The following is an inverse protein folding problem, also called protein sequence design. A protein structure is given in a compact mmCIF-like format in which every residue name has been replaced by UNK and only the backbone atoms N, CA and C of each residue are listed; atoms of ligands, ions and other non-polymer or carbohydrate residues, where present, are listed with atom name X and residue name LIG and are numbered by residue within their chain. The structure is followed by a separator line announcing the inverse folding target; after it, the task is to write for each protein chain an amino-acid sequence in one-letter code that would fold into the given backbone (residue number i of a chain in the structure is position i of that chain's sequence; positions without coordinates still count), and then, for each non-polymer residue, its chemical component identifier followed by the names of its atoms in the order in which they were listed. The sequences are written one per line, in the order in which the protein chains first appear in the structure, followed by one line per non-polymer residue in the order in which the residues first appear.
data_IF_487791641884
#
_entry.id   IF_487791641884
#
_cell.length_a   1.000
_cell.length_b   1.000
_cell.length_c   1.000
_cell.angle_alpha   90.00
_cell.angle_beta   90.00
_cell.angle_gamma   90.00
#
_symmetry.space_group_name_H-M   'P 1'
#
loop_
_entity.id
_entity.type
_entity.pdbx_description
1 polymer ?
#
# COMPACT_ATOMS: atom_id res chain seq x y z
N UNK A 1 55.19 -33.78 13.32
CA UNK A 1 55.27 -32.34 12.79
C UNK A 1 54.31 -32.28 12.01
N UNK A 2 54.69 -32.87 10.78
CA UNK A 2 54.02 -32.83 9.13
C UNK A 2 52.32 -33.46 8.76
N UNK A 3 51.93 -33.86 9.63
CA UNK A 3 50.43 -34.35 9.51
C UNK A 3 49.53 -33.43 10.47
N UNK A 4 49.74 -32.57 11.13
CA UNK A 4 49.31 -31.60 11.86
C UNK A 4 48.77 -30.54 11.21
N UNK A 5 49.89 -30.18 10.19
CA UNK A 5 49.74 -29.07 9.16
C UNK A 5 48.70 -29.06 8.18
N UNK A 6 48.66 -30.21 7.65
CA UNK A 6 47.95 -30.66 6.43
C UNK A 6 46.64 -30.58 6.82
N UNK A 7 45.92 -30.98 8.21
CA UNK A 7 44.84 -31.11 8.78
C UNK A 7 44.59 -29.43 8.91
N UNK A 8 45.10 -28.65 9.12
CA UNK A 8 45.35 -27.13 8.91
C UNK A 8 44.92 -26.73 8.29
N UNK A 9 45.96 -26.76 7.39
CA UNK A 9 45.58 -26.34 5.57
C UNK A 9 44.17 -26.54 4.96
N UNK A 10 43.60 -27.82 4.84
CA UNK A 10 42.57 -28.51 5.05
C UNK A 10 41.08 -27.58 5.75
N UNK A 11 40.95 -27.17 7.04
CA UNK A 11 40.62 -26.55 7.81
C UNK A 11 40.38 -25.10 7.37
N UNK A 12 41.42 -24.29 7.40
CA UNK A 12 41.55 -22.89 5.99
C UNK A 12 40.98 -23.09 5.11
N UNK A 13 40.88 -24.21 4.09
CA UNK A 13 40.42 -24.25 2.55
C UNK A 13 39.02 -24.35 2.46
N UNK A 14 38.83 -25.36 3.66
CA UNK A 14 36.96 -25.50 4.00
C UNK A 14 36.63 -23.75 4.83
N UNK A 15 37.29 -23.22 5.55
CA UNK A 15 36.96 -21.42 6.06
C UNK A 15 36.64 -20.68 4.84
N UNK A 16 37.48 -20.86 4.10
CA UNK A 16 37.81 -20.07 3.19
C UNK A 16 36.54 -20.04 1.95
N UNK A 17 36.32 -21.21 1.36
CA UNK A 17 35.24 -21.31 0.65
C UNK A 17 33.32 -21.76 1.38
N UNK A 18 33.36 -21.27 2.49
CA UNK A 18 32.33 -20.96 3.39
C UNK A 18 32.14 -19.71 3.41
N UNK A 19 33.59 -18.35 3.55
CA UNK A 19 33.01 -17.58 3.69
C UNK A 19 32.87 -16.40 2.21
N UNK A 20 33.22 -17.36 0.87
CA UNK A 20 32.80 -16.88 -0.47
C UNK A 20 31.14 -17.35 -1.13
N UNK A 21 30.96 -18.20 -0.14
CA UNK A 21 29.36 -17.96 -0.91
C UNK A 21 28.43 -16.89 0.26
N UNK A 22 29.13 -16.05 0.59
CA UNK A 22 28.30 -14.68 1.08
C UNK A 22 27.43 -14.27 -0.35
N UNK A 23 26.26 -15.21 -0.11
CA UNK A 23 24.89 -14.58 -1.10
C UNK A 23 24.44 -13.32 -0.78
N UNK A 24 25.36 -12.28 -1.60
CA UNK A 24 25.22 -10.50 -1.38
C UNK A 24 24.04 -10.74 -0.76
N UNK A 25 23.44 -10.31 0.63
CA UNK A 25 22.37 -10.43 1.32
C UNK A 25 21.98 -8.70 0.58
N UNK A 26 21.16 -9.09 -0.24
CA UNK A 26 20.12 -7.76 -1.52
C UNK A 26 19.57 -6.73 -0.18
N UNK A 27 20.74 -5.63 0.37
CA UNK A 27 19.75 -4.38 1.01
C UNK A 27 19.51 -3.62 0.49
N UNK A 28 18.07 -3.14 1.03
CA UNK A 28 17.32 -2.21 1.03
C UNK A 28 18.24 -1.00 1.06
N UNK A 29 17.71 -0.37 -0.22
CA UNK A 29 18.31 1.37 -0.17
C UNK A 29 17.94 1.89 0.74
N UNK A 30 18.70 3.22 1.08
CA UNK A 30 18.11 3.88 2.16
C UNK A 30 17.14 4.87 2.28
N UNK A 31 16.85 5.06 1.17
CA UNK A 31 15.89 5.88 0.93
C UNK A 31 14.40 5.01 0.89
N UNK A 32 14.40 3.88 0.69
CA UNK A 32 12.97 3.05 0.35
C UNK A 32 13.16 2.35 2.26
N UNK A 33 14.31 2.52 2.65
CA UNK A 33 14.31 2.27 3.97
C UNK A 33 13.94 3.24 4.51
N UNK A 34 14.03 4.37 4.73
CA UNK A 34 13.58 5.47 5.19
C UNK A 34 11.84 5.85 5.10
N UNK A 35 11.72 5.54 3.61
CA UNK A 35 9.87 5.24 3.16
C UNK A 35 9.24 5.06 4.10
N UNK A 36 9.73 3.65 3.85
CA UNK A 36 9.27 2.30 5.46
C UNK A 36 8.70 2.44 6.41
N UNK A 37 10.07 3.30 7.31
CA UNK A 37 9.94 4.02 8.34
C UNK A 37 8.76 4.85 8.14
N UNK A 38 8.88 5.76 7.68
CA UNK A 38 7.53 7.16 7.43
C UNK A 38 6.50 6.62 7.20
N UNK A 39 5.78 5.66 6.32
CA UNK A 39 4.69 4.88 6.48
C UNK A 39 4.06 4.35 8.14
N UNK A 40 5.38 3.92 8.57
CA UNK A 40 5.01 3.09 10.20
C UNK A 40 4.86 3.89 11.20
N UNK A 41 5.36 5.49 11.13
CA UNK A 41 5.08 6.01 12.15
C UNK A 41 4.09 7.01 11.88
N UNK A 42 3.79 7.56 10.30
CA UNK A 42 2.49 7.94 9.89
C UNK A 42 0.78 6.93 10.72
N UNK A 43 1.28 5.69 10.31
CA UNK A 43 0.23 4.76 11.28
C UNK A 43 -0.09 5.44 13.14
N UNK A 44 0.83 6.28 13.30
CA UNK A 44 0.39 6.15 15.05
C UNK A 44 -0.61 7.72 14.65
N UNK A 45 -0.97 8.63 14.17
CA UNK A 45 -2.17 8.85 13.87
C UNK A 45 -3.53 8.54 13.99
N UNK A 46 -3.47 7.38 13.69
CA UNK A 46 -4.92 6.37 13.70
C UNK A 46 -5.08 5.61 14.23
N UNK A 47 -4.04 4.55 14.88
CA UNK A 47 -3.17 3.42 15.52
C UNK A 47 -2.85 3.36 15.95
N UNK A 48 -2.75 2.14 17.45
CA UNK A 48 -1.97 2.08 18.67
C UNK A 48 -0.90 0.86 18.14
N UNK A 49 0.37 1.03 17.91
CA UNK A 49 0.75 -0.55 17.78
C UNK A 49 2.04 -0.54 18.59
N UNK A 50 2.02 -2.05 19.23
CA UNK A 50 3.24 -2.54 20.04
C UNK A 50 4.49 -2.05 19.08
N UNK A 51 5.60 -1.67 20.20
CA UNK A 51 7.19 -1.98 19.48
C UNK A 51 7.47 -3.20 18.46
N UNK A 52 6.88 -4.62 19.25
CA UNK A 52 6.72 -5.54 17.91
C UNK A 52 6.03 -5.67 17.02
N UNK A 53 4.65 -5.17 17.37
CA UNK A 53 4.07 -5.12 15.81
C UNK A 53 5.06 -4.03 14.93
N UNK A 54 4.88 -3.07 15.45
CA UNK A 54 6.04 -1.93 14.35
C UNK A 54 7.51 -2.77 13.76
N UNK A 55 7.68 -3.46 14.34
CA UNK A 55 9.23 -4.07 14.30
C UNK A 55 8.91 -4.79 13.41
N UNK A 56 8.01 -6.37 13.10
CA UNK A 56 7.26 -7.00 12.43
C UNK A 56 6.73 -6.38 11.20
N UNK A 57 6.10 -5.08 11.23
CA UNK A 57 5.46 -4.98 10.11
C UNK A 57 6.40 -4.38 9.31
N UNK A 58 7.48 -3.69 9.60
CA UNK A 58 8.95 -3.29 9.11
C UNK A 58 9.49 -4.16 8.58
N UNK A 59 9.64 -5.16 9.08
CA UNK A 59 10.53 -6.17 8.42
C UNK A 59 9.71 -6.88 7.39
N UNK A 60 8.43 -6.94 7.61
CA UNK A 60 7.48 -7.25 6.40
C UNK A 60 7.74 -6.76 5.35
N UNK A 61 7.73 -5.21 5.41
CA UNK A 61 7.83 -4.45 3.98
C UNK A 61 8.74 -4.34 3.51
N UNK A 62 10.07 -4.53 4.60
CA UNK A 62 11.51 -4.88 3.63
C UNK A 62 11.32 -6.34 3.09
N UNK A 63 10.90 -7.47 3.76
CA UNK A 63 10.89 -8.70 2.59
C UNK A 63 9.77 -8.38 1.38
N UNK A 64 9.24 -7.42 1.56
CA UNK A 64 8.27 -7.26 0.29
C UNK A 64 8.91 -6.37 -1.14
N UNK A 65 9.79 -5.79 -0.23
CA UNK A 65 10.65 -4.73 -1.41
C UNK A 65 11.31 -5.69 -1.98
N UNK A 66 12.45 -6.56 -0.93
CA UNK A 66 13.33 -7.34 -1.82
C UNK A 66 12.87 -7.98 -2.79
N UNK A 67 11.90 -8.77 -2.25
CA UNK A 67 10.84 -9.88 -3.13
C UNK A 67 10.41 -9.30 -4.89
N UNK A 68 9.92 -8.08 -4.07
CA UNK A 68 9.14 -7.57 -5.96
C UNK A 68 10.30 -7.00 -6.46
N UNK A 69 11.59 -6.54 -5.70
CA UNK A 69 12.87 -6.23 -7.09
C UNK A 69 13.90 -7.03 -7.33
N UNK A 70 13.69 -8.29 -6.74
CA UNK A 70 13.61 -9.84 -6.95
C UNK A 70 13.23 -10.28 -8.44
N UNK A 71 11.86 -10.05 -8.32
CA UNK A 71 11.35 -10.64 -9.44
C UNK A 71 11.63 -9.33 -10.88
N UNK A 72 11.17 -8.23 -10.05
CA UNK A 72 11.35 -7.27 -11.13
C UNK A 72 13.21 -7.88 -12.04
N UNK A 73 14.56 -7.89 -11.16
CA UNK A 73 15.21 -7.99 -12.09
C UNK A 73 15.67 -9.59 -12.69
N UNK A 74 14.70 -10.37 -12.51
CA UNK A 74 14.77 -11.56 -12.95
C UNK A 74 13.87 -11.53 -13.89
N UNK A 75 12.60 -10.87 -14.61
CA UNK A 75 11.40 -11.00 -15.33
C UNK A 75 11.61 -9.47 -16.22
N UNK A 76 12.34 -8.25 -16.00
CA UNK A 76 12.56 -7.08 -16.55
C UNK A 76 12.40 -7.13 -18.26
N UNK A 77 13.55 -8.16 -18.73
CA UNK A 77 14.02 -8.25 -19.94
C UNK A 77 13.91 -10.07 -20.54
N UNK A 78 12.81 -10.55 -19.55
CA UNK A 78 12.29 -12.08 -19.67
C UNK A 78 11.51 -11.83 -21.35
N UNK A 79 11.36 -12.19 -22.53
CA UNK A 79 10.67 -11.73 -23.72
C UNK A 79 9.93 -12.85 -23.41
N UNK A 80 10.28 -14.00 -22.77
CA UNK A 80 9.26 -15.14 -22.69
C UNK A 80 7.52 -14.86 -22.19
N UNK A 81 8.07 -14.04 -21.10
CA UNK A 81 6.88 -13.76 -20.09
C UNK A 81 5.97 -12.43 -21.13
N UNK A 82 4.81 -12.81 -20.95
CA UNK A 82 3.99 -11.25 -21.00
C UNK A 82 3.88 -10.56 -19.84
N UNK A 83 3.49 -8.79 -20.20
CA UNK A 83 3.14 -8.05 -19.61
C UNK A 83 2.84 -8.12 -18.25
N UNK A 84 1.55 -8.88 -18.91
CA UNK A 84 0.05 -9.27 -18.04
C UNK A 84 1.05 -10.32 -16.99
N UNK A 85 1.89 -11.42 -17.45
CA UNK A 85 2.26 -12.45 -16.42
C UNK A 85 3.25 -11.76 -15.60
N UNK A 86 4.40 -11.13 -15.88
CA UNK A 86 5.14 -10.17 -15.20
C UNK A 86 4.29 -9.12 -14.28
N UNK A 87 3.18 -8.57 -14.25
CA UNK A 87 2.55 -7.96 -13.42
C UNK A 87 1.40 -9.03 -12.55
N UNK A 88 1.10 -10.34 -12.81
CA UNK A 88 0.92 -11.54 -12.19
C UNK A 88 1.75 -11.56 -10.91
N UNK A 89 2.96 -11.98 -11.11
CA UNK A 89 4.11 -12.41 -10.26
C UNK A 89 4.76 -11.45 -9.16
N UNK A 90 4.70 -9.82 -9.20
CA UNK A 90 4.35 -8.71 -8.51
C UNK A 90 3.02 -8.79 -7.65
N UNK A 91 2.00 -9.40 -8.16
CA UNK A 91 0.46 -9.20 -7.57
C UNK A 91 1.02 -10.80 -6.23
N UNK A 92 1.61 -11.64 -6.64
CA UNK A 92 1.63 -12.94 -5.97
C UNK A 92 2.64 -12.56 -4.56
N UNK A 93 3.65 -11.62 -4.95
CA UNK A 93 4.11 -11.11 -3.74
C UNK A 93 3.04 -10.26 -2.29
N UNK A 94 2.64 -8.97 -3.50
CA UNK A 94 1.25 -7.90 -2.48
C UNK A 94 0.48 -8.72 -1.80
N UNK A 95 0.29 -10.15 -2.24
CA UNK A 95 -1.20 -11.08 -1.69
C UNK A 95 -0.04 -11.69 -0.20
N UNK A 96 0.88 -12.31 -0.44
CA UNK A 96 1.30 -13.03 0.44
C UNK A 96 1.72 -12.33 1.69
N UNK A 97 2.19 -10.96 1.06
CA UNK A 97 2.50 -10.14 2.36
C UNK A 97 1.44 -9.16 3.28
N UNK A 98 -0.10 -8.87 2.40
CA UNK A 98 -0.86 -9.02 2.54
C UNK A 98 -1.64 -9.53 3.55
N UNK A 99 -1.42 -10.76 3.82
CA UNK A 99 -1.95 -12.11 4.63
C UNK A 99 -1.22 -11.98 5.79
N UNK A 100 0.12 -11.81 5.68
CA UNK A 100 0.99 -11.90 6.96
C UNK A 100 0.34 -10.50 7.61
N UNK A 101 0.09 -9.49 7.46
CA UNK A 101 0.18 -8.34 7.69
C UNK A 101 -1.49 -8.44 8.36
N UNK A 102 -2.58 -8.87 7.74
CA UNK A 102 -3.74 -10.22 8.52
C UNK A 102 -3.94 -10.39 9.98
N UNK A 103 -2.65 -11.51 9.66
CA UNK A 103 -2.49 -12.78 10.79
C UNK A 103 -1.59 -11.97 11.75
N UNK A 104 -0.65 -10.48 11.33
CA UNK A 104 0.00 -9.84 12.59
C UNK A 104 -1.01 -8.67 13.29
N UNK A 105 -2.41 -8.51 12.90
CA UNK A 105 -3.21 -7.49 13.17
C UNK A 105 -4.52 -7.72 13.74
N UNK A 106 -5.10 -7.03 14.38
CA UNK A 106 -6.53 -6.78 14.51
C UNK A 106 -7.25 -6.78 12.90
N UNK A 107 -8.31 -7.57 12.98
CA UNK A 107 -9.07 -6.78 11.74
C UNK A 107 -8.89 -5.22 11.54
N UNK A 108 -9.59 -4.91 12.42
CA UNK A 108 -9.68 -3.21 12.56
C UNK A 108 -8.72 -2.64 12.29
N UNK A 109 -7.14 -3.06 12.79
CA UNK A 109 -6.01 -1.69 12.49
C UNK A 109 -5.17 -2.38 10.98
N UNK A 110 -5.80 -3.73 10.59
CA UNK A 110 -5.32 -3.99 9.03
C UNK A 110 -6.06 -3.55 8.27
N UNK A 111 -7.63 -3.29 8.56
CA UNK A 111 -8.41 -2.14 7.60
C UNK A 111 -8.16 -0.82 7.63
N UNK A 112 -7.41 -0.84 8.28
CA UNK A 112 -6.94 0.99 8.81
C UNK A 112 -5.84 1.36 7.90
N UNK A 113 -4.88 0.29 8.32
CA UNK A 113 -3.47 0.48 7.32
C UNK A 113 -3.69 0.36 5.81
N UNK A 114 -4.65 -0.37 5.48
CA UNK A 114 -5.10 -0.90 4.32
C UNK A 114 -5.77 0.55 3.26
N UNK A 115 -6.47 1.22 4.26
CA UNK A 115 -7.22 2.63 3.71
C UNK A 115 -6.31 3.54 3.80
N UNK A 116 -5.54 3.68 4.50
CA UNK A 116 -4.21 4.58 4.50
C UNK A 116 -3.72 4.62 3.21
N UNK A 117 -2.83 3.21 2.58
CA UNK A 117 -1.97 3.46 1.79
C UNK A 117 -3.01 3.47 0.43
N UNK A 118 -4.28 2.97 0.42
CA UNK A 118 -4.97 3.23 -0.87
C UNK A 118 -5.34 4.78 -0.92
N UNK A 119 -5.60 5.38 0.26
CA UNK A 119 -5.65 6.97 0.25
C UNK A 119 -4.28 8.03 0.10
N UNK A 120 -3.34 7.55 0.61
CA UNK A 120 -2.33 8.11 -0.05
C UNK A 120 -2.03 8.00 -1.47
N UNK A 121 -1.86 7.00 -2.12
CA UNK A 121 -2.09 6.55 -3.45
C UNK A 121 -3.09 7.56 -4.50
N UNK A 122 -4.22 7.87 -3.64
CA UNK A 122 -5.44 8.65 -4.12
C UNK A 122 -4.67 10.26 -4.32
N UNK A 123 -4.39 10.38 -3.29
CA UNK A 123 -3.67 11.72 -2.62
C UNK A 123 -2.34 12.22 -3.31
N UNK A 124 -1.59 11.18 -3.78
CA UNK A 124 -0.59 11.09 -4.30
C UNK A 124 -1.02 12.07 -6.38
N UNK A 125 -2.21 11.23 -6.84
CA UNK A 125 -2.53 11.55 -7.82
C UNK A 125 -3.34 12.94 -8.11
N UNK A 126 -4.00 13.36 -6.60
CA UNK A 126 -4.47 14.61 -6.40
C UNK A 126 -3.64 15.69 -6.43
N UNK A 127 -2.21 15.27 -5.77
CA UNK A 127 -1.35 16.59 -5.29
C UNK A 127 -0.76 16.85 -6.93
N UNK A 128 -0.89 16.03 -7.92
CA UNK A 128 0.08 15.90 -9.38
C UNK A 128 -0.92 17.11 -9.86
N UNK A 129 -2.23 17.53 -9.73
CA UNK A 129 -2.96 18.10 -10.62
C UNK A 129 -3.24 19.32 -9.66
N UNK A 130 -3.57 18.87 -8.48
CA UNK A 130 -3.98 20.29 -7.21
C UNK A 130 -3.35 20.55 -6.19
N UNK A 131 -1.87 20.91 -6.40
CA UNK A 131 -1.14 21.10 -5.43
C UNK A 131 -1.79 21.28 -4.11
N UNK A 132 -1.79 20.80 -2.93
CA UNK A 132 -2.35 21.13 -1.65
C UNK A 132 -1.15 21.31 -0.69
N UNK A 133 -1.57 22.57 0.07
CA UNK A 133 -1.07 22.98 1.49
C UNK A 133 -0.88 21.60 2.02
N UNK A 134 0.45 21.51 3.29
CA UNK A 134 0.00 20.35 4.32
C UNK A 134 -0.97 20.43 5.15
N UNK A 135 -1.70 21.40 5.56
CA UNK A 135 -3.34 21.34 5.84
C UNK A 135 -4.39 20.60 5.21
N UNK A 136 -4.46 21.38 4.09
CA UNK A 136 -5.46 20.88 2.97
C UNK A 136 -5.55 18.99 3.24
N UNK A 137 -3.86 18.82 2.80
CA UNK A 137 -3.41 17.29 2.47
C UNK A 137 -3.95 16.43 3.61
N UNK A 138 -3.75 17.17 5.11
CA UNK A 138 -3.98 15.95 5.96
C UNK A 138 -5.59 15.83 6.52
N UNK A 139 -6.14 17.21 5.80
CA UNK A 139 -7.67 17.37 5.97
C UNK A 139 -8.32 16.43 5.01
N UNK A 140 -8.12 16.32 3.51
CA UNK A 140 -7.98 15.28 2.41
C UNK A 140 -8.05 14.04 3.35
N UNK A 141 -6.69 13.79 3.27
CA UNK A 141 -6.30 12.28 3.68
C UNK A 141 -7.13 11.55 5.44
N UNK A 142 -7.28 12.95 5.97
CA UNK A 142 -8.53 12.36 6.61
C UNK A 142 -9.56 11.70 6.41
N UNK A 143 -9.87 13.06 6.19
CA UNK A 143 -11.84 12.40 5.10
C UNK A 143 -12.12 11.59 4.24
N UNK A 144 -10.77 11.34 3.38
CA UNK A 144 -11.10 10.31 2.34
C UNK A 144 -10.37 8.99 3.56
N UNK A 145 -9.42 9.09 4.44
CA UNK A 145 -9.55 7.48 5.01
C UNK A 145 -10.55 6.79 6.14
N UNK A 146 -11.42 8.17 6.62
CA UNK A 146 -12.62 7.58 7.43
C UNK A 146 -13.44 7.33 6.72
N UNK A 147 -13.52 7.98 6.14
CA UNK A 147 -14.76 6.80 4.89
C UNK A 147 -14.61 6.42 4.48
N UNK A 148 -13.97 6.10 4.00
CA UNK A 148 -13.37 4.70 3.36
C UNK A 148 -13.26 3.45 4.42
N UNK A 149 -12.83 3.63 5.64
CA UNK A 149 -12.31 2.90 6.77
C UNK A 149 -14.30 2.63 7.06
N UNK A 150 -15.13 3.77 7.28
CA UNK A 150 -16.60 3.31 7.62
C UNK A 150 -16.99 2.57 6.58
N UNK A 151 -16.85 2.70 5.58
CA UNK A 151 -17.56 2.28 4.07
C UNK A 151 -17.48 0.66 4.53
N UNK A 152 -16.22 0.25 4.31
CA UNK A 152 -15.50 -1.60 4.63
C UNK A 152 -16.17 -1.76 5.99
N UNK A 153 -15.90 -1.34 7.10
CA UNK A 153 -17.28 -1.82 8.51
C UNK A 153 -18.32 -1.95 7.77
N UNK A 154 -19.33 -0.99 6.77
CA UNK A 154 -20.69 -1.65 6.69
C UNK A 154 -20.67 -2.75 6.12
N UNK A 155 -20.11 -2.42 4.80
CA UNK A 155 -20.06 -3.76 3.65
C UNK A 155 -19.61 -5.53 4.43
N UNK A 156 -18.27 -5.01 5.61
CA UNK A 156 -18.42 -6.23 6.12
C UNK A 156 -19.25 -6.58 7.26
N UNK A 157 -19.92 -5.85 7.80
CA UNK A 157 -21.24 -5.90 8.75
C UNK A 157 -22.45 -6.20 8.09
N UNK A 158 -22.74 -5.74 6.71
CA UNK A 158 -24.18 -5.92 6.50
C UNK A 158 -24.23 -6.58 5.14
N UNK A 159 -23.30 -6.79 4.97
CA UNK A 159 -22.99 -6.73 2.93
C UNK A 159 -23.53 -5.92 2.31
N UNK A 160 -23.29 -5.55 0.69
CA UNK A 160 -23.12 -4.36 -0.25
C UNK A 160 -24.68 -3.95 -0.46
N UNK A 161 -25.53 -4.64 -0.10
CA UNK A 161 -26.81 -5.01 -0.79
C UNK A 161 -28.38 -4.18 0.29
N UNK A 162 -27.43 -3.94 1.60
CA UNK A 162 -28.22 -3.48 2.49
C UNK A 162 -28.42 -2.40 2.35
N UNK A 163 -30.26 -1.72 2.72
CA UNK A 163 -30.81 -0.36 2.03
C UNK A 163 -29.53 0.82 3.11
N UNK A 164 -29.89 0.08 4.53
CA UNK A 164 -29.38 0.86 5.63
C UNK A 164 -27.98 1.47 5.13
N UNK A 165 -26.74 0.35 5.01
CA UNK A 165 -25.45 -0.11 4.82
C UNK A 165 -25.56 1.44 3.41
N UNK A 166 -26.04 1.33 2.23
CA UNK A 166 -26.07 2.07 1.36
C UNK A 166 -26.36 3.27 1.88
N UNK A 167 -27.31 3.87 2.38
CA UNK A 167 -27.66 5.30 2.94
C UNK A 167 -26.36 5.66 3.88
N UNK A 168 -26.15 4.92 4.80
CA UNK A 168 -24.65 5.40 5.57
C UNK A 168 -23.39 5.78 4.87
N UNK A 169 -23.09 5.02 3.88
CA UNK A 169 -22.14 4.81 2.89
C UNK A 169 -22.18 6.42 2.33
N UNK A 170 -23.86 6.41 2.11
CA UNK A 170 -23.91 7.97 1.14
C UNK A 170 -24.05 8.93 2.26
N UNK A 171 -24.10 8.67 3.49
CA UNK A 171 -23.54 9.89 4.54
C UNK A 171 -22.39 10.41 4.89
N UNK A 172 -21.03 9.27 4.80
CA UNK A 172 -20.40 9.06 4.83
C UNK A 172 -19.19 9.75 3.34
N UNK A 173 -19.72 10.10 2.60
CA UNK A 173 -19.22 9.89 1.11
C UNK A 173 -19.64 11.76 1.18
N UNK A 174 -20.83 12.15 2.01
CA UNK A 174 -21.29 13.59 1.44
C UNK A 174 -20.20 14.25 2.55
N UNK A 175 -19.88 13.32 3.76
CA UNK A 175 -18.93 14.31 4.90
C UNK A 175 -17.41 14.47 3.94
N UNK A 176 -17.18 13.46 3.40
CA UNK A 176 -15.54 13.40 2.61
C UNK A 176 -15.68 14.19 1.08
N UNK A 177 -16.70 14.55 0.43
CA UNK A 177 -17.40 15.52 -0.49
C UNK A 177 -17.12 17.03 -0.10
N UNK A 178 -17.92 17.06 1.28
CA UNK A 178 -17.83 18.54 1.57
C UNK A 178 -16.06 19.01 1.69
N UNK A 179 -15.28 18.58 2.67
CA UNK A 179 -13.84 18.52 2.27
C UNK A 179 -13.63 19.14 1.37
N UNK A 180 -13.35 18.22 0.22
CA UNK A 180 -13.12 18.32 -1.30
C UNK A 180 -13.81 19.55 -1.59
N UNK A 181 -14.97 19.78 -1.63
CA UNK A 181 -15.15 21.04 -2.05
C UNK A 181 -14.42 22.55 -1.42
N UNK A 182 -14.25 22.30 0.03
CA UNK A 182 -13.75 23.34 0.69
C UNK A 182 -11.99 23.49 0.42
N UNK A 183 -11.21 22.30 -0.43
CA UNK A 183 -10.10 22.18 -0.60
C UNK A 183 -9.81 23.18 -1.84
N UNK A 184 -10.74 22.46 -2.74
CA UNK A 184 -10.58 22.73 -4.60
C UNK A 184 -11.47 23.66 -4.94
N UNK A 185 -10.74 24.73 -5.66
CA UNK A 185 -11.66 25.38 -6.93
C UNK A 185 -12.60 24.63 -7.66
N UNK A 186 -13.65 25.14 -8.00
CA UNK A 186 -14.58 24.52 -8.76
C UNK A 186 -13.89 23.76 -10.37
N UNK A 187 -12.88 24.61 -10.55
CA UNK A 187 -12.15 24.73 -11.89
C UNK A 187 -11.44 22.69 -11.31
N UNK A 188 -10.72 23.12 -10.66
CA UNK A 188 -9.83 21.88 -9.36
C UNK A 188 -10.97 20.53 -9.61
N UNK A 189 -11.83 21.03 -8.74
CA UNK A 189 -12.96 20.03 -8.91
C UNK A 189 -13.58 19.54 -9.72
N UNK A 190 -13.69 20.07 -10.60
CA UNK A 190 -14.70 19.62 -12.30
C UNK A 190 -13.50 18.94 -12.77
N UNK A 191 -12.44 19.39 -12.67
CA UNK A 191 -10.87 18.60 -13.56
C UNK A 191 -10.83 16.76 -12.45
N UNK A 192 -10.74 17.07 -11.39
CA UNK A 192 -10.21 15.72 -10.51
C UNK A 192 -11.06 15.34 -10.73
N UNK A 193 -12.63 15.76 -10.69
CA UNK A 193 -13.85 14.44 -10.69
C UNK A 193 -13.72 14.20 -11.91
N UNK A 194 -14.03 14.36 -13.38
CA UNK A 194 -13.54 14.18 -15.10
C UNK A 194 -12.92 12.84 -14.47
N UNK A 195 -11.81 12.81 -13.70
CA UNK A 195 -10.79 11.77 -13.88
C UNK A 195 -10.52 10.81 -12.64
N UNK A 196 -12.46 10.95 -11.74
CA UNK A 196 -12.71 9.59 -11.00
C UNK A 196 -10.80 9.81 -9.60
N UNK A 197 -10.75 10.71 -9.58
CA UNK A 197 -10.41 11.70 -8.47
C UNK A 197 -11.06 11.91 -6.97
N UNK A 198 -11.88 12.42 -7.33
CA UNK A 198 -13.03 12.64 -6.26
C UNK A 198 -13.98 12.05 -5.60
N UNK A 199 -14.80 12.24 -4.17
CA UNK A 199 -15.54 11.45 -3.74
C UNK A 199 -16.71 12.09 -4.99
N UNK A 200 -17.79 11.08 -5.46
CA UNK A 200 -18.86 11.21 -5.91
C UNK A 200 -20.09 11.36 -4.86
N UNK A 201 -20.88 12.53 -4.79
CA UNK A 201 -22.36 12.73 -3.96
C UNK A 201 -23.13 12.92 -5.34
N UNK A 202 -22.97 13.15 -6.54
CA UNK A 202 -24.06 13.32 -7.28
C UNK A 202 -25.72 12.54 -7.69
N UNK A 203 -26.15 12.82 -7.14
CA UNK A 203 -27.86 12.06 -6.49
C UNK A 203 -28.93 12.04 -7.61
N UNK A 204 -27.91 12.81 -8.73
CA UNK A 204 -28.75 12.84 -9.90
C UNK A 204 -28.28 11.93 -11.25
N UNK A 205 -26.91 11.86 -11.42
CA UNK A 205 -26.24 11.14 -12.40
C UNK A 205 -25.19 10.23 -12.11
N UNK A 206 -25.51 8.91 -12.23
CA UNK A 206 -25.09 7.87 -12.13
C UNK A 206 -23.81 7.99 -13.38
N UNK A 207 -22.58 8.22 -13.43
CA UNK A 207 -21.58 7.70 -14.43
C UNK A 207 -21.25 5.98 -14.21
N UNK A 208 -21.50 5.54 -14.72
CA UNK A 208 -21.44 4.08 -15.16
C UNK A 208 -20.03 3.27 -14.82
N UNK A 209 -19.25 3.92 -13.49
CA UNK A 209 -18.48 2.71 -12.92
C UNK A 209 -19.02 2.49 -11.81
N UNK A 210 -19.61 1.03 -11.33
CA UNK A 210 -20.60 0.43 -10.69
C UNK A 210 -20.01 0.92 -9.45
N UNK A 211 -20.68 0.65 -8.40
CA UNK A 211 -19.95 0.53 -7.01
C UNK A 211 -19.43 -0.53 -6.72
N UNK A 212 -20.12 -1.65 -7.46
CA UNK A 212 -19.00 -3.10 -7.31
C UNK A 212 -17.62 -2.79 -7.74
N UNK A 213 -17.33 -1.84 -8.90
CA UNK A 213 -15.95 -1.63 -9.67
C UNK A 213 -14.68 -0.94 -8.52
N UNK A 214 -15.83 0.24 -7.85
CA UNK A 214 -14.70 1.00 -6.62
C UNK A 214 -14.73 -0.25 -5.33
N UNK A 215 -15.72 -0.64 -5.06
CA UNK A 215 -15.32 -1.58 -4.18
C UNK A 215 -14.60 -3.20 -4.71
N UNK A 216 -14.56 -3.35 -5.84
CA UNK A 216 -13.81 -4.32 -6.39
C UNK A 216 -12.06 -3.96 -6.20
N UNK A 217 -11.83 -2.71 -6.63
CA UNK A 217 -10.71 -2.20 -6.63
C UNK A 217 -10.10 -1.76 -5.32
N UNK A 218 -10.92 -2.02 -4.16
CA UNK A 218 -10.82 -1.54 -2.43
C UNK A 218 -10.41 -2.81 -1.88
N UNK A 219 -11.16 -3.86 -2.46
CA UNK A 219 -10.81 -4.94 -1.91
C UNK A 219 -9.29 -6.01 -2.84
N UNK A 220 -9.40 -5.31 -4.36
CA UNK A 220 -7.86 -5.85 -4.92
C UNK A 220 -6.68 -5.36 -4.54
N UNK A 221 -6.55 -5.57 -3.15
CA UNK A 221 -4.89 -6.38 -3.67
C UNK A 221 -3.36 -5.92 -3.93
N UNK A 222 -4.28 -5.03 -4.73
CA UNK A 222 -2.72 -4.36 -6.24
C UNK A 222 -2.70 -3.19 -6.35
N UNK A 223 -0.87 -2.49 -5.21
CA UNK A 223 -0.34 -1.37 -4.87
C UNK A 223 -0.65 -1.01 -3.21
N UNK A 224 -1.30 -2.02 -2.35
CA UNK A 224 -2.03 -1.83 -1.19
C UNK A 224 -0.49 -1.18 -0.33
N UNK A 225 0.46 -1.22 -0.02
CA UNK A 225 1.81 -1.38 0.63
C UNK A 225 2.81 -0.40 -0.09
N UNK A 226 1.92 0.04 -1.04
CA UNK A 226 3.68 1.03 -1.50
C UNK A 226 2.82 2.53 -2.08
N UNK A 227 2.20 3.45 -1.39
CA UNK A 227 2.03 4.84 -2.14
C UNK A 227 2.64 4.82 -3.06
N UNK A 228 2.66 5.27 -4.59
CA UNK A 228 3.20 5.81 -5.12
C UNK A 228 3.41 7.34 -5.34
N UNK A 229 4.82 7.63 -5.38
CA UNK A 229 5.22 8.83 -4.97
C UNK A 229 5.55 9.59 -6.18
N UNK A 230 5.88 8.78 -7.18
CA UNK A 230 6.57 9.97 -8.28
C UNK A 230 6.04 9.26 -9.70
N UNK A 231 5.15 10.62 -10.06
CA UNK A 231 4.87 10.44 -11.59
C UNK A 231 5.75 10.94 -11.70
N UNK A 232 6.74 10.45 -12.47
CA UNK A 232 7.53 10.99 -13.74
C UNK A 232 7.24 10.81 -14.83
#
# INVERSE_FOLDING_TARGET
MKRNFILLLIFLSTCANLTFAQKKIKKVPKAKDEQIKGWIDDYSGFITLSLEQRTAIYELYKDRYLKKDSIHNKVKNDESLSLNEKVQLKKRVDKAIDAKLFDLLSVEDYLNIKCYHQVVTRLVKIEFIAPLSEVQRQRLMMAMREMRFKNVILVNTYGNNSASAKQQMEENRAICSAVEKDIFTEEMYNHLYKLNFLTVVDWSKRNTHSDEEEMSNLLDGYNLLEPTKNLN
#
